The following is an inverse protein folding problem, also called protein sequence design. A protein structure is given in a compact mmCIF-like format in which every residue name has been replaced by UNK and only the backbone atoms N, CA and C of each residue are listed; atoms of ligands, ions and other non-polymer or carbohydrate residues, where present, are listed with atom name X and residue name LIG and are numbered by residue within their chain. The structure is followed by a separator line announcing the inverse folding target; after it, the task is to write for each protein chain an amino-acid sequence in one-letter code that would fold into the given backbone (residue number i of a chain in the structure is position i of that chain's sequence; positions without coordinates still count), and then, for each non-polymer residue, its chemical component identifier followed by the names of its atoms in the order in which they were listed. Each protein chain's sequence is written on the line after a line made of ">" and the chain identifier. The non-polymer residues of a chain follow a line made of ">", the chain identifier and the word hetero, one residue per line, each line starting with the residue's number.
data_IF_645366896172
#
_entry.id   IF_645366896172
#
_cell.length_a   1.000
_cell.length_b   1.000
_cell.length_c   1.000
_cell.angle_alpha   90.00
_cell.angle_beta   90.00
_cell.angle_gamma   90.00
#
_symmetry.space_group_name_H-M   'P 1'
#
loop_
_entity.id
_entity.type
_entity.pdbx_description
1 polymer ?
#
# COMPACT_ATOMS: atom_id res chain seq x y z
N UNK A 1 -19.69 1.81 -4.27
CA UNK A 1 -19.50 2.74 -4.17
C UNK A 1 -17.99 2.64 -3.70
N UNK A 2 -16.70 3.19 -4.15
CA UNK A 2 -15.34 3.47 -3.25
C UNK A 2 -15.28 4.34 -1.98
N UNK A 3 -16.44 5.11 -2.14
CA UNK A 3 -16.05 6.31 -1.26
C UNK A 3 -17.10 6.30 -0.16
N UNK A 4 -17.96 5.52 0.09
CA UNK A 4 -19.24 5.38 0.97
C UNK A 4 -19.77 6.32 1.58
N UNK A 5 -21.06 6.01 2.39
CA UNK A 5 -22.12 6.99 2.68
C UNK A 5 -21.66 8.60 3.02
N UNK A 6 -20.32 8.59 3.53
CA UNK A 6 -20.02 10.57 3.81
C UNK A 6 -19.98 11.45 2.95
N UNK A 7 -20.22 10.68 1.28
CA UNK A 7 -19.45 11.18 0.45
C UNK A 7 -20.94 12.11 -0.50
N UNK A 8 -20.98 13.23 -0.65
CA UNK A 8 -22.11 13.52 -1.76
C UNK A 8 -21.51 13.75 -3.23
N UNK A 9 -21.94 12.88 -3.75
CA UNK A 9 -20.94 12.94 -5.39
C UNK A 9 -22.27 14.21 -6.12
N UNK A 10 -21.19 15.09 -6.92
CA UNK A 10 -21.60 16.29 -7.66
C UNK A 10 -22.00 15.77 -9.22
N UNK A 11 -22.82 16.57 -9.43
CA UNK A 11 -23.10 16.18 -10.83
C UNK A 11 -21.70 16.02 -11.82
N UNK A 12 -21.81 15.00 -12.75
CA UNK A 12 -20.94 14.81 -13.66
C UNK A 12 -19.87 13.39 -13.16
N UNK A 13 -20.13 13.40 -12.12
CA UNK A 13 -18.51 12.64 -11.42
C UNK A 13 -18.82 11.36 -12.10
N UNK A 14 -19.69 10.80 -12.97
CA UNK A 14 -20.10 9.54 -13.81
C UNK A 14 -19.15 9.29 -15.02
N UNK A 15 -18.72 11.02 -15.34
CA UNK A 15 -17.65 10.94 -16.38
C UNK A 15 -16.32 10.85 -16.43
N UNK A 16 -15.75 11.48 -14.98
CA UNK A 16 -14.38 11.25 -14.20
C UNK A 16 -13.14 10.54 -15.02
N UNK A 17 -13.96 9.12 -14.74
CA UNK A 17 -13.12 8.45 -15.49
C UNK A 17 -12.38 8.52 -17.02
N UNK A 18 -12.89 9.40 -17.87
CA UNK A 18 -12.86 9.85 -19.01
C UNK A 18 -11.22 10.76 -19.20
N UNK A 19 -11.28 11.75 -17.99
CA UNK A 19 -9.81 12.58 -18.35
C UNK A 19 -8.59 11.51 -17.36
N UNK A 20 -8.63 10.73 -17.40
CA UNK A 20 -7.67 9.61 -16.59
C UNK A 20 -6.79 9.32 -17.48
N UNK A 21 -5.30 9.55 -17.69
CA UNK A 21 -4.71 9.06 -19.10
C UNK A 21 -4.78 7.83 -18.82
N UNK A 22 -4.28 7.18 -17.83
CA UNK A 22 -3.68 6.15 -17.65
C UNK A 22 -4.60 4.18 -17.94
N UNK A 23 -6.31 5.02 -18.31
CA UNK A 23 -6.85 3.87 -18.84
C UNK A 23 -6.57 3.68 -20.33
N UNK A 24 -6.28 4.70 -21.12
CA UNK A 24 -5.94 4.57 -22.59
C UNK A 24 -4.64 4.36 -22.63
N UNK A 25 -3.31 5.67 -21.85
CA UNK A 25 -2.30 5.15 -22.64
C UNK A 25 -1.90 4.38 -21.79
N UNK A 26 -1.74 3.96 -20.41
CA UNK A 26 -1.13 2.97 -19.48
C UNK A 26 -2.13 2.12 -18.72
N UNK A 27 -2.71 0.97 -19.72
CA UNK A 27 -3.59 0.19 -19.39
C UNK A 27 -2.71 -0.87 -18.23
N UNK A 28 -3.79 -1.32 -16.91
CA UNK A 28 -3.14 -1.88 -15.62
C UNK A 28 -2.16 -1.01 -14.81
N UNK A 29 -1.67 -0.15 -15.27
CA UNK A 29 -0.61 0.54 -14.23
C UNK A 29 -1.07 0.94 -12.81
N UNK A 30 -2.34 1.70 -12.99
CA UNK A 30 -2.65 2.35 -11.34
C UNK A 30 -2.79 1.34 -10.34
N UNK A 31 -2.69 -0.10 -10.36
CA UNK A 31 -2.89 -0.77 -9.62
C UNK A 31 -1.35 -1.21 -9.24
N UNK A 32 -0.55 -0.73 -9.45
CA UNK A 32 1.23 -0.92 -9.32
C UNK A 32 1.29 0.40 -7.81
N UNK A 33 0.07 1.48 -7.85
CA UNK A 33 0.28 2.44 -6.74
C UNK A 33 -0.23 1.64 -5.21
N UNK A 34 -1.47 0.93 -5.55
CA UNK A 34 -1.98 0.71 -4.51
C UNK A 34 -1.60 -0.62 -4.05
N UNK A 35 -0.68 -1.68 -5.24
CA UNK A 35 0.40 -2.41 -4.25
C UNK A 35 1.66 -2.02 -3.58
N UNK A 36 1.74 -0.86 -4.27
CA UNK A 36 3.36 -0.24 -3.80
C UNK A 36 2.87 0.14 -2.56
N UNK A 37 1.99 1.23 -2.04
CA UNK A 37 1.50 1.75 -0.86
C UNK A 37 1.43 0.39 -0.10
N UNK A 38 0.96 -0.50 0.12
CA UNK A 38 0.26 -1.64 0.85
C UNK A 38 1.67 -2.71 1.11
N UNK A 39 2.42 -2.84 0.09
CA UNK A 39 3.74 -3.58 0.30
C UNK A 39 4.57 -2.24 0.98
N UNK A 40 4.65 -1.07 1.43
CA UNK A 40 5.69 -0.15 1.72
C UNK A 40 4.93 -0.09 3.03
N UNK A 41 3.57 -0.12 3.40
CA UNK A 41 3.13 -0.42 4.85
C UNK A 41 3.61 -1.35 5.56
N UNK A 42 3.22 -2.32 4.67
CA UNK A 42 3.83 -4.12 5.46
C UNK A 42 4.95 -3.71 5.97
N UNK A 43 6.05 -3.38 5.30
CA UNK A 43 7.83 -2.94 5.63
C UNK A 43 7.94 -2.54 6.59
N UNK A 44 7.17 -1.49 6.49
CA UNK A 44 7.21 -0.30 7.54
C UNK A 44 6.61 -1.23 9.14
N UNK A 45 5.41 -1.84 9.18
CA UNK A 45 4.80 -2.60 10.08
C UNK A 45 6.14 -3.70 10.64
N UNK A 46 6.96 -3.88 9.51
CA UNK A 46 8.11 -4.95 9.78
C UNK A 46 8.90 -4.52 10.64
N UNK A 47 9.07 -3.28 10.04
CA UNK A 47 10.39 -2.18 11.25
C UNK A 47 9.77 -2.05 12.66
N UNK A 48 8.36 -1.10 12.25
CA UNK A 48 7.63 -0.78 13.73
C UNK A 48 7.59 -1.89 14.53
N UNK A 49 7.63 -3.56 14.52
CA UNK A 49 7.72 -4.63 15.29
C UNK A 49 9.03 -5.20 15.42
N UNK A 50 9.81 -4.58 15.49
CA UNK A 50 11.44 -4.32 15.60
C UNK A 50 12.35 -5.64 14.83
N UNK A 51 11.71 -6.05 13.15
CA UNK A 51 12.52 -7.31 13.03
C UNK A 51 13.94 -7.15 12.63
N UNK A 52 14.60 -8.29 13.47
CA UNK A 52 16.11 -7.87 13.14
C UNK A 52 16.77 -8.03 12.24
N UNK A 53 17.59 -6.79 12.05
CA UNK A 53 18.51 -6.81 11.07
C UNK A 53 17.92 -6.23 9.63
N UNK A 54 16.83 -5.40 10.18
CA UNK A 54 15.83 -4.68 8.93
C UNK A 54 16.31 -3.82 7.61
N UNK A 55 17.21 -2.93 8.49
CA UNK A 55 18.24 -2.05 7.40
C UNK A 55 18.94 -2.88 6.41
N UNK A 56 19.41 -3.80 7.02
CA UNK A 56 20.53 -4.56 6.00
C UNK A 56 19.74 -5.35 5.32
N UNK A 57 18.44 -5.88 5.51
CA UNK A 57 17.51 -6.45 4.24
C UNK A 57 17.15 -5.55 3.37
N UNK A 58 16.78 -4.43 3.86
CA UNK A 58 16.28 -3.29 3.42
C UNK A 58 16.83 -2.60 2.66
N UNK A 59 18.33 -2.66 2.54
CA UNK A 59 19.29 -1.83 1.50
C UNK A 59 19.54 -3.26 0.24
N UNK A 60 19.81 -3.90 0.92
CA UNK A 60 20.03 -5.81 0.12
C UNK A 60 18.65 -5.71 -1.23
N UNK A 61 17.48 -5.50 -0.66
CA UNK A 61 16.53 -4.93 -1.43
C UNK A 61 16.45 -4.18 -2.58
N UNK A 62 16.51 -2.84 -1.84
CA UNK A 62 16.85 -1.96 -2.96
C UNK A 62 18.62 -1.72 -3.92
N UNK A 63 19.42 -2.37 -3.81
CA UNK A 63 20.18 -2.77 -4.31
C UNK A 63 20.07 -4.34 -5.53
N UNK A 64 19.21 -4.96 -5.32
CA UNK A 64 18.50 -5.44 -6.31
C UNK A 64 17.76 -5.27 -7.23
N UNK A 65 17.15 -3.56 -7.02
CA UNK A 65 16.39 -3.06 -8.60
C UNK A 65 15.50 -3.85 -8.60
N UNK A 66 15.34 -4.61 -9.95
CA UNK A 66 14.06 -4.76 -10.47
C UNK A 66 14.86 -6.60 -10.92
N UNK A 67 16.23 -6.94 -10.55
CA UNK A 67 16.53 -8.08 -10.87
C UNK A 67 15.83 -9.36 -10.42
N UNK A 68 15.32 -9.56 -8.86
CA UNK A 68 14.48 -10.20 -8.64
C UNK A 68 12.80 -10.15 -8.70
N UNK A 69 11.94 -11.60 -8.74
CA UNK A 69 10.63 -10.85 -8.09
C UNK A 69 10.26 -10.32 -6.94
N UNK A 70 9.05 -9.63 -6.70
CA UNK A 70 8.69 -9.29 -5.55
C UNK A 70 8.37 -10.31 -3.99
N UNK A 71 8.03 -11.23 -4.69
CA UNK A 71 7.79 -12.67 -3.87
C UNK A 71 9.15 -13.06 -3.08
N UNK A 72 10.46 -13.22 -4.43
CA UNK A 72 11.79 -12.86 -3.82
C UNK A 72 12.66 -11.68 -2.56
N UNK A 73 12.08 -10.78 -3.20
CA UNK A 73 12.28 -9.37 -2.28
C UNK A 73 12.04 -9.05 -1.05
N UNK A 74 10.92 -9.97 -0.93
CA UNK A 74 10.04 -10.22 0.44
C UNK A 74 10.02 -10.89 1.32
N UNK A 75 10.74 -11.94 1.11
CA UNK A 75 11.00 -13.21 1.47
C UNK A 75 12.00 -13.07 2.81
N UNK A 76 12.69 -12.46 2.79
CA UNK A 76 13.70 -12.22 3.95
C UNK A 76 12.95 -11.22 4.98
N UNK A 77 12.30 -10.59 4.81
CA UNK A 77 11.45 -9.66 6.07
C UNK A 77 10.29 -10.77 6.41
N UNK A 78 9.75 -11.69 5.88
CA UNK A 78 8.83 -12.87 6.61
C UNK A 78 7.51 -12.37 5.46
N UNK A 79 7.89 -11.86 4.33
CA UNK A 79 6.29 -10.58 4.08
C UNK A 79 6.32 -11.66 2.80
N UNK A 80 5.00 -12.60 2.23
CA UNK A 80 4.29 -13.00 1.14
C UNK A 80 2.55 -12.47 0.90
N UNK A 81 2.97 -11.58 -0.43
CA UNK A 81 1.79 -10.30 -1.06
C UNK A 81 1.22 -11.42 -1.56
N UNK A 82 0.87 -12.81 -2.01
CA UNK A 82 0.00 -13.58 -2.16
C UNK A 82 -0.96 -14.13 -1.03
N UNK A 83 -0.52 -13.77 0.54
CA UNK A 83 -1.53 -14.12 1.42
C UNK A 83 -2.24 -12.53 1.91
N UNK A 84 -3.70 -12.86 1.67
CA UNK A 84 -4.32 -11.57 2.07
C UNK A 84 -4.05 -11.21 3.57
N UNK A 85 -3.87 -11.98 4.09
CA UNK A 85 -4.12 -11.27 5.86
C UNK A 85 -2.44 -10.85 5.89
N UNK A 86 -1.66 -10.64 5.00
CA UNK A 86 -0.49 -9.56 4.54
C UNK A 86 -0.79 -7.83 5.12
N UNK A 87 -2.00 -7.78 3.78
CA UNK A 87 -2.51 -6.33 3.93
C UNK A 87 -3.12 -6.22 4.79
N UNK A 88 -3.95 -6.78 5.57
CA UNK A 88 -4.71 -6.53 6.89
C UNK A 88 -3.39 -5.72 7.64
N UNK A 89 -2.34 -6.32 8.00
CA UNK A 89 -1.23 -5.49 8.40
C UNK A 89 -0.97 -3.93 8.14
N UNK A 90 -0.48 -3.47 6.97
CA UNK A 90 -1.03 -2.26 6.30
C UNK A 90 -2.45 -1.68 6.46
N UNK A 91 -3.22 -1.99 6.50
CA UNK A 91 -4.35 -1.57 7.03
C UNK A 91 -4.59 -1.05 8.20
N UNK A 92 -4.40 -1.91 8.94
CA UNK A 92 -4.19 -1.96 10.18
C UNK A 92 -3.92 -0.77 11.22
N UNK A 93 -2.12 -0.46 10.27
CA UNK A 93 -1.87 0.90 10.70
C UNK A 93 -2.04 2.39 10.36
N UNK A 94 -2.62 1.85 8.91
CA UNK A 94 -3.49 3.54 9.07
C UNK A 94 -4.76 3.51 9.38
N UNK A 95 -5.43 2.24 10.00
CA UNK A 95 -6.51 2.37 10.84
C UNK A 95 -5.80 3.26 12.24
N UNK A 96 -5.29 2.54 13.15
CA UNK A 96 -4.21 3.23 14.12
C UNK A 96 -3.91 4.64 13.98
N UNK A 97 -3.74 5.36 12.84
CA UNK A 97 -3.58 6.55 12.58
C UNK A 97 -5.02 7.67 12.35
N UNK A 98 -6.24 6.87 11.81
CA UNK A 98 -6.98 7.53 12.27
C UNK A 98 -7.40 7.50 13.81
N UNK A 99 -7.69 6.17 14.39
CA UNK A 99 -7.56 6.76 15.70
C UNK A 99 -6.85 7.53 16.39
N UNK A 100 -5.79 7.78 16.32
CA UNK A 100 -4.79 8.43 16.63
C UNK A 100 -5.38 9.82 16.80
N UNK A 101 -5.64 10.54 15.47
CA UNK A 101 -6.25 11.74 15.26
C UNK A 101 -7.67 11.83 15.69
N UNK A 102 -8.70 10.52 15.72
CA UNK A 102 -10.00 11.25 16.28
C UNK A 102 -9.54 11.34 18.11
N UNK A 103 -8.54 11.06 18.73
CA UNK A 103 -8.29 11.03 19.90
C UNK A 103 -7.85 12.35 20.60
N UNK A 104 -7.29 13.25 19.27
CA UNK A 104 -6.76 14.47 19.66
C UNK A 104 -7.94 15.37 19.96
N UNK A 105 -9.00 14.90 19.00
CA UNK A 105 -9.93 16.06 18.94
C UNK A 105 -10.99 15.68 20.58
N UNK A 106 -10.93 14.80 21.01
CA UNK A 106 -11.66 14.82 22.37
C UNK A 106 -11.30 15.57 23.49
#
# INVERSE_FOLDING_TARGET
>A
ESLGDAFEFMDGYEVFWSYIPHFVHSPFYVYAYAFGDGLVNALYAAYADGLPGFEEKYFDMLKAGGSKHHKELLAPFGLDASDPKFWDKGLSMIAGFIDELEAMEA
#
